data_IF_164499222716
#
_entry.id   IF_164499222716
#
_cell.length_a   1.000
_cell.length_b   1.000
_cell.length_c   1.000
_cell.angle_alpha   90.00
_cell.angle_beta   90.00
_cell.angle_gamma   90.00
#
_symmetry.space_group_name_H-M   'P 1'
#
loop_
_entity.id
_entity.type
_entity.pdbx_description
1 polymer ?
#
# COMPACT_ATOMS: atom_id res chain seq x y z
N UNK A 1 16.66 6.39 10.58
CA UNK A 1 15.95 6.46 9.89
C UNK A 1 15.26 5.86 9.37
N UNK A 2 15.00 6.20 9.14
CA UNK A 2 13.95 5.43 8.61
C UNK A 2 13.22 5.36 7.05
N UNK A 3 13.93 4.49 6.87
CA UNK A 3 14.08 4.28 5.62
C UNK A 3 12.96 3.92 5.04
N UNK A 4 11.92 3.64 5.17
CA UNK A 4 10.86 3.91 4.81
C UNK A 4 10.35 4.58 3.48
N UNK A 5 10.34 4.27 2.49
CA UNK A 5 9.49 5.52 1.23
C UNK A 5 8.64 5.37 0.68
N UNK A 6 7.37 4.71 1.82
CA UNK A 6 6.03 4.49 0.66
C UNK A 6 5.53 5.78 0.75
N UNK A 7 5.22 6.09 -0.06
CA UNK A 7 3.99 7.18 -0.32
C UNK A 7 2.61 6.89 -0.93
N UNK A 8 1.39 7.33 -0.69
CA UNK A 8 0.37 7.37 -1.25
C UNK A 8 -0.17 8.49 -2.02
N UNK A 9 -0.63 8.05 -3.11
CA UNK A 9 -1.78 8.65 -3.83
C UNK A 9 -2.91 9.32 -2.99
N UNK A 10 -3.92 10.51 -3.33
CA UNK A 10 -4.63 10.90 -2.36
C UNK A 10 -6.13 9.05 -2.95
N UNK A 11 -6.15 8.87 -3.92
CA UNK A 11 -7.19 8.00 -4.33
C UNK A 11 -6.62 6.74 -3.44
N UNK A 12 -5.44 6.35 -3.67
CA UNK A 12 -5.13 5.09 -2.86
C UNK A 12 -5.36 5.04 -1.51
N UNK A 13 -4.86 5.97 -1.00
CA UNK A 13 -5.57 6.58 0.76
C UNK A 13 -7.02 6.07 0.55
N UNK A 14 -7.71 6.92 -0.10
CA UNK A 14 -9.30 6.42 -0.02
C UNK A 14 -9.58 4.81 0.19
N UNK A 15 -9.07 4.71 -1.03
CA UNK A 15 -8.95 3.15 -1.17
C UNK A 15 -8.53 2.19 0.31
N UNK A 16 -7.47 2.38 1.13
CA UNK A 16 -7.08 1.83 1.72
C UNK A 16 -7.75 1.97 3.08
N UNK A 17 -8.04 3.16 3.43
CA UNK A 17 -9.10 3.83 4.36
C UNK A 17 -10.90 2.62 4.22
N UNK A 18 -10.94 2.82 3.64
CA UNK A 18 -12.08 1.92 3.14
C UNK A 18 -12.06 0.60 3.31
N UNK A 19 -11.19 0.11 2.71
CA UNK A 19 -10.56 -1.40 3.41
C UNK A 19 -10.45 -1.80 4.43
N UNK A 20 -9.35 -1.01 4.94
CA UNK A 20 -8.96 -1.23 6.26
C UNK A 20 -10.63 -0.75 7.29
N UNK A 21 -11.28 -0.34 6.76
CA UNK A 21 -12.58 -0.52 7.51
C UNK A 21 -13.20 -1.51 7.88
N UNK A 22 -13.54 -1.61 6.11
CA UNK A 22 -14.21 -2.54 6.09
C UNK A 22 -13.46 -4.29 6.71
N UNK A 23 -12.64 -4.28 6.44
CA UNK A 23 -11.70 -5.49 7.26
C UNK A 23 -11.99 -5.63 8.83
N UNK A 24 -12.10 -4.06 9.33
CA UNK A 24 -11.38 -4.18 11.02
C UNK A 24 -13.20 -4.74 11.43
N UNK A 25 -14.23 -4.23 10.83
CA UNK A 25 -15.50 -5.28 10.96
C UNK A 25 -15.45 -6.61 11.13
N UNK A 26 -14.71 -7.38 10.44
CA UNK A 26 -14.68 -8.81 10.86
C UNK A 26 -14.11 -9.30 11.56
N UNK A 27 -12.56 -8.96 11.21
CA UNK A 27 -11.63 -9.07 12.04
C UNK A 27 -10.95 -7.93 12.40
N UNK A 28 -10.86 -7.13 13.82
CA UNK A 28 -9.75 -6.24 14.65
C UNK A 28 -8.18 -6.45 14.05
N UNK A 29 -8.30 -7.44 13.91
CA UNK A 29 -6.51 -7.49 13.77
C UNK A 29 -6.29 -7.65 12.09
N UNK A 30 -7.12 -7.25 11.47
CA UNK A 30 -7.05 -7.25 10.11
C UNK A 30 -6.06 -6.16 9.58
N UNK A 31 -5.17 -6.31 8.50
CA UNK A 31 -4.62 -4.73 8.00
C UNK A 31 -3.59 -5.64 6.56
N UNK A 32 -3.71 -4.88 6.08
CA UNK A 32 -3.59 -4.74 4.47
C UNK A 32 -1.86 -4.75 4.73
N UNK A 33 -1.89 -5.71 3.60
CA UNK A 33 0.08 -6.33 3.79
C UNK A 33 0.29 -6.09 1.82
N UNK A 34 1.40 -5.09 1.86
CA UNK A 34 1.84 -5.56 0.53
C UNK A 34 3.18 -6.21 0.48
N UNK A 35 3.35 -7.27 -0.27
CA UNK A 35 4.46 -7.88 -0.51
C UNK A 35 4.59 -8.30 -1.69
N UNK A 36 6.13 -8.69 -1.47
CA UNK A 36 5.85 -9.95 -3.51
C UNK A 36 5.31 -10.79 -3.62
N UNK A 37 4.99 -11.13 -4.83
CA UNK A 37 4.22 -11.90 -4.94
C UNK A 37 4.77 -13.01 -6.50
N UNK A 38 5.64 -13.74 -6.82
CA UNK A 38 5.85 -13.70 -8.35
C UNK A 38 6.17 -12.77 -9.40
N UNK A 39 7.23 -12.35 -8.33
CA UNK A 39 7.88 -10.97 -9.63
C UNK A 39 7.54 -9.45 -9.69
N UNK A 40 6.16 -9.76 -8.63
CA UNK A 40 5.03 -8.37 -8.78
C UNK A 40 4.93 -8.08 -7.03
N UNK A 41 4.14 -7.25 -6.87
CA UNK A 41 3.71 -6.86 -5.51
C UNK A 41 2.19 -7.56 -5.61
N UNK A 42 1.66 -7.75 -4.21
CA UNK A 42 0.02 -7.79 -3.99
C UNK A 42 0.05 -7.19 -2.70
N UNK A 43 -1.03 -6.88 -2.45
CA UNK A 43 -2.04 -5.98 -1.40
C UNK A 43 -2.88 -7.21 -1.12
N UNK A 44 -2.80 -7.97 0.37
CA UNK A 44 -3.46 -8.73 1.02
C UNK A 44 -3.77 -8.06 2.50
N UNK A 45 -5.04 -8.74 2.77
CA UNK A 45 -5.73 -9.05 3.92
C UNK A 45 -5.20 -9.95 5.00
N UNK A 46 -4.13 -9.42 6.33
CA UNK A 46 -3.70 -10.45 6.67
C UNK A 46 -4.04 -9.91 8.42
N UNK A 47 -4.37 -11.03 9.26
CA UNK A 47 -3.90 -10.39 10.63
C UNK A 47 -2.89 -10.85 11.78
N UNK A 48 -1.72 -11.75 10.45
CA UNK A 48 -0.42 -11.49 11.57
C UNK A 48 0.77 -10.66 11.13
N UNK A 49 2.24 -10.61 11.72
CA UNK A 49 2.54 -9.71 11.77
C UNK A 49 3.94 -10.63 11.26
N UNK A 50 4.14 -10.51 10.19
CA UNK A 50 5.50 -11.56 10.02
C UNK A 50 6.75 -10.30 9.86
N UNK A 51 7.98 -11.26 10.14
CA UNK A 51 8.81 -10.07 11.06
C UNK A 51 9.22 -9.93 10.03
N UNK A 52 10.09 -8.32 10.30
CA UNK A 52 10.76 -7.96 9.04
C UNK A 52 10.01 -6.83 8.17
N UNK A 53 8.62 -7.14 8.25
CA UNK A 53 7.43 -6.21 8.10
C UNK A 53 7.88 -4.87 8.78
N UNK A 54 7.64 -4.01 8.01
CA UNK A 54 7.36 -2.56 8.82
C UNK A 54 5.64 -2.00 8.60
N UNK A 55 4.99 -1.73 9.71
CA UNK A 55 3.69 -0.77 9.59
C UNK A 55 3.62 0.44 9.37
N UNK A 56 3.51 0.67 8.07
CA UNK A 56 3.13 1.87 7.85
C UNK A 56 1.48 2.93 8.41
N UNK A 57 1.48 3.80 8.81
CA UNK A 57 0.36 4.14 8.96
C UNK A 57 0.33 5.60 8.20
N UNK A 58 -1.06 5.38 7.57
CA UNK A 58 -1.53 6.10 6.23
C UNK A 58 -2.78 7.16 7.49
N UNK A 59 -3.17 8.10 6.38
CA UNK A 59 -4.59 8.44 6.96
C UNK A 59 -6.01 7.84 6.61
N UNK A 60 -6.17 7.08 8.24
CA UNK A 60 -7.40 6.49 8.54
C UNK A 60 -7.07 4.89 8.12
N UNK A 61 -5.69 4.52 8.13
CA UNK A 61 -5.29 3.15 8.11
C UNK A 61 -3.98 2.36 7.74
N UNK A 62 -3.44 1.38 8.47
CA UNK A 62 -2.19 1.06 8.74
C UNK A 62 -2.11 0.18 7.03
N UNK A 63 -0.61 0.01 6.99
CA UNK A 63 -0.07 -1.16 6.15
C UNK A 63 1.03 -1.43 6.20
N UNK A 64 0.93 -2.73 6.22
CA UNK A 64 2.16 -3.73 6.85
C UNK A 64 3.02 -3.69 5.23
N UNK A 65 4.33 -3.20 5.28
CA UNK A 65 5.09 -3.40 4.13
C UNK A 65 6.40 -4.40 4.02
N UNK A 66 6.39 -5.28 3.16
CA UNK A 66 7.32 -6.48 3.40
C UNK A 66 8.97 -5.68 3.24
N UNK A 67 9.66 -6.06 3.29
CA UNK A 67 11.24 -5.57 3.82
C UNK A 67 11.39 -5.34 2.55
N UNK A 68 11.97 -4.40 1.98
CA UNK A 68 12.62 -4.15 0.66
C UNK A 68 11.50 -3.42 -0.16
N UNK A 69 10.66 -2.56 0.01
CA UNK A 69 9.80 -2.70 -0.71
C UNK A 69 9.54 -1.05 -0.73
N UNK A 70 9.30 -0.29 -1.58
CA UNK A 70 9.65 1.58 -1.54
C UNK A 70 9.18 1.85 -3.31
N UNK A 71 7.91 3.26 -2.83
CA UNK A 71 7.68 3.53 -4.03
C UNK A 71 6.23 4.24 -3.46
N UNK A 72 5.27 4.85 -4.40
CA UNK A 72 4.16 5.23 -4.18
C UNK A 72 3.20 4.17 -4.56
N UNK A 73 1.74 3.91 -3.19
CA UNK A 73 1.17 3.43 -3.97
C UNK A 73 0.42 4.08 -4.46
N UNK A 74 -0.46 3.94 -5.81
CA UNK A 74 -1.54 4.19 -6.61
C UNK A 74 -2.76 3.16 -7.22
N UNK A 75 -3.87 4.03 -7.80
CA UNK A 75 -4.56 2.70 -7.95
C UNK A 75 -4.41 3.02 -9.41
N UNK A 76 -4.77 2.25 -10.27
CA UNK A 76 -5.37 2.17 -11.76
C UNK A 76 -6.53 1.58 -12.15
N UNK A 77 -6.91 1.83 -13.24
CA UNK A 77 -8.38 1.51 -13.85
C UNK A 77 -8.16 0.12 -14.46
N UNK A 78 -9.28 -0.43 -14.87
CA UNK A 78 -10.48 0.01 -14.62
C UNK A 78 -11.37 -1.13 -13.35
N UNK A 79 -10.16 -1.07 -12.46
CA UNK A 79 -11.05 -1.78 -11.35
C UNK A 79 -10.46 -1.65 -10.28
N UNK A 80 -9.83 0.19 -10.17
CA UNK A 80 -9.38 0.32 -9.11
C UNK A 80 -8.37 -0.19 -8.04
N UNK A 81 -7.67 -0.89 -8.74
CA UNK A 81 -6.36 -1.90 -8.66
C UNK A 81 -5.16 -1.02 -8.37
N UNK A 82 -5.44 -0.99 -6.77
CA UNK A 82 -3.74 -0.82 -5.94
C UNK A 82 -3.01 -0.90 -6.94
N UNK A 83 -1.92 -0.53 -7.11
CA UNK A 83 -0.50 -0.85 -7.54
C UNK A 83 0.93 -0.31 -6.42
N UNK A 84 2.05 -0.50 -6.78
CA UNK A 84 3.26 0.23 -6.19
C UNK A 84 3.82 0.62 -7.07
N UNK A 85 4.12 1.75 -7.68
CA UNK A 85 5.27 2.31 -8.76
C UNK A 85 6.26 2.98 -7.98
N UNK A 86 7.25 2.41 -8.91
CA UNK A 86 8.72 2.32 -8.16
C UNK A 86 9.09 4.20 -8.03
N UNK A 87 10.15 4.56 -7.14
CA UNK A 87 9.88 6.34 -6.64
C UNK A 87 10.51 7.13 -7.79
N UNK A 88 10.61 6.60 -8.86
CA UNK A 88 10.87 7.46 -10.21
C UNK A 88 10.08 7.25 -11.08
N UNK A 89 9.52 6.07 -11.19
CA UNK A 89 8.27 5.96 -12.36
C UNK A 89 7.12 7.12 -11.47
N UNK A 90 6.80 7.53 -10.23
CA UNK A 90 5.89 8.20 -9.49
C UNK A 90 6.05 9.45 -10.04
N UNK A 91 7.24 9.86 -9.66
CA UNK A 91 7.31 10.94 -10.03
C UNK A 91 7.56 11.47 -11.42
N UNK A 92 7.43 10.70 -12.26
CA UNK A 92 7.74 10.98 -13.72
C UNK A 92 6.42 11.34 -14.30
N UNK A 93 4.92 10.45 -13.00
CA UNK A 93 3.70 10.29 -13.52
C UNK A 93 3.10 11.33 -12.59
N UNK A 94 3.52 12.07 -12.32
CA UNK A 94 2.84 12.95 -11.30
C UNK A 94 3.08 14.37 -12.29
N UNK A 95 4.26 14.36 -12.97
CA UNK A 95 4.54 15.60 -13.35
C UNK A 95 4.08 15.19 -15.67
N UNK A 96 3.21 13.98 -15.50
CA UNK A 96 3.10 14.08 -17.24
C UNK A 96 2.08 14.97 -17.45
N UNK A 97 2.13 15.36 -18.09
CA UNK A 97 0.98 16.55 -18.81
C UNK A 97 -0.13 15.86 -19.54
N UNK A 98 -0.58 15.62 -19.22
CA UNK A 98 -1.51 14.96 -20.70
C UNK A 98 -2.71 15.25 -20.74
#
# INVERSE_FOLDING_TARGET
>A
MNAMTIAFTDWATDILRRTHEAARRFNPEATVRLHRSEGTVAFDLTDERPQGDELVEGDGFELLVAEGLEGTVDVVEPHDQLILRPPGDAERSVRQPH
#
